data_IF_874358076221
#
_entry.id   IF_874358076221
#
_cell.length_a   1.000
_cell.length_b   1.000
_cell.length_c   1.000
_cell.angle_alpha   90.00
_cell.angle_beta   90.00
_cell.angle_gamma   90.00
#
_symmetry.space_group_name_H-M   'P 1'
#
loop_
_entity.id
_entity.type
_entity.pdbx_description
1 polymer ?
#
# COMPACT_ATOMS: atom_id res chain seq x y z
N UNK A 1 26.85 4.93 12.35
CA UNK A 1 27.23 4.64 14.02
C UNK A 1 28.47 5.38 13.92
N UNK A 2 28.60 6.61 14.70
CA UNK A 2 29.95 7.40 14.88
C UNK A 2 30.92 6.62 15.78
N UNK A 3 31.77 6.65 16.26
CA UNK A 3 32.80 6.53 16.82
C UNK A 3 32.52 6.90 18.32
N UNK A 4 32.15 7.56 18.78
CA UNK A 4 31.60 8.60 19.87
C UNK A 4 30.35 7.36 20.82
N UNK A 5 29.23 6.95 19.49
CA UNK A 5 28.21 6.02 19.74
C UNK A 5 28.73 4.49 20.01
N UNK A 6 30.00 4.01 18.89
CA UNK A 6 30.34 2.96 18.64
C UNK A 6 31.52 2.21 20.14
N UNK A 7 31.93 3.73 21.08
CA UNK A 7 33.10 3.85 22.10
C UNK A 7 31.54 3.10 23.32
N UNK A 8 30.50 4.34 23.41
CA UNK A 8 29.34 4.41 24.18
C UNK A 8 28.53 3.08 24.31
N UNK A 9 28.30 2.74 23.42
CA UNK A 9 27.88 1.04 22.94
C UNK A 9 28.76 -0.10 24.05
N UNK A 10 29.92 -0.15 23.13
CA UNK A 10 30.75 -1.00 23.70
C UNK A 10 31.84 -1.43 25.22
N UNK A 11 32.00 -0.01 25.27
CA UNK A 11 32.96 0.34 26.76
C UNK A 11 32.08 -0.84 28.23
N UNK A 12 32.65 -1.61 28.43
CA UNK A 12 32.31 -2.55 29.28
C UNK A 12 31.26 -3.39 28.52
N UNK A 13 31.65 -4.36 27.41
CA UNK A 13 30.78 -5.37 26.66
C UNK A 13 31.82 -6.31 26.26
N UNK A 14 31.48 -7.33 26.50
CA UNK A 14 32.15 -8.31 26.06
C UNK A 14 31.51 -8.48 23.75
N UNK A 15 33.16 -8.18 23.42
CA UNK A 15 33.05 -8.77 21.57
C UNK A 15 33.65 -9.99 21.38
N UNK A 16 33.08 -10.78 20.77
CA UNK A 16 33.07 -11.59 19.51
C UNK A 16 32.62 -12.11 18.64
N UNK A 17 33.88 -11.04 17.77
CA UNK A 17 33.25 -10.84 16.18
C UNK A 17 33.46 -12.23 15.58
N UNK A 18 34.15 -13.41 15.67
CA UNK A 18 34.70 -14.47 14.43
C UNK A 18 34.15 -15.24 15.31
N UNK A 19 33.99 -15.56 16.58
CA UNK A 19 33.28 -17.12 17.33
C UNK A 19 34.78 -17.58 18.19
N UNK A 20 35.63 -17.25 17.79
CA UNK A 20 37.18 -17.94 17.74
C UNK A 20 38.18 -17.40 19.04
N UNK A 21 38.47 -18.33 19.88
CA UNK A 21 39.44 -17.79 21.21
C UNK A 21 38.67 -16.75 21.88
N UNK A 22 37.40 -16.68 22.03
CA UNK A 22 37.13 -15.44 22.80
C UNK A 22 37.02 -13.88 22.10
N UNK A 23 36.72 -13.10 23.26
CA UNK A 23 37.04 -11.79 23.51
C UNK A 23 38.74 -11.17 23.09
N UNK A 24 38.94 -11.33 22.03
CA UNK A 24 40.19 -10.70 22.03
C UNK A 24 40.28 -9.13 21.13
N UNK A 25 41.69 -8.60 21.46
CA UNK A 25 41.56 -7.33 20.63
C UNK A 25 41.30 -7.02 19.53
N UNK A 26 41.20 -8.35 18.71
CA UNK A 26 41.52 -8.02 16.77
C UNK A 26 39.29 -7.72 16.91
N UNK A 27 39.00 -8.56 17.80
CA UNK A 27 37.38 -8.38 17.42
C UNK A 27 36.68 -6.80 17.86
N UNK A 28 37.46 -6.16 18.57
CA UNK A 28 37.50 -4.51 19.33
C UNK A 28 37.30 -3.57 17.61
N UNK A 29 38.41 -4.21 17.04
CA UNK A 29 38.81 -3.14 15.81
C UNK A 29 37.55 -3.88 14.25
N UNK A 30 37.89 -5.39 14.35
CA UNK A 30 36.92 -5.93 13.60
C UNK A 30 35.43 -5.42 13.12
N UNK A 31 34.45 -5.40 14.68
CA UNK A 31 33.72 -5.04 15.11
C UNK A 31 33.35 -3.45 14.38
N UNK A 32 34.26 -2.82 15.17
CA UNK A 32 35.02 -1.13 14.67
C UNK A 32 34.47 -1.28 13.18
N UNK A 33 35.34 -1.93 12.29
CA UNK A 33 35.88 -1.67 11.24
C UNK A 33 34.56 -2.44 10.11
N UNK A 34 33.55 -2.85 10.62
CA UNK A 34 32.43 -3.12 10.02
C UNK A 34 31.53 -2.35 10.49
N UNK A 35 31.30 -1.90 11.93
CA UNK A 35 29.87 -1.19 11.88
C UNK A 35 30.10 0.42 11.52
N UNK A 36 31.31 0.84 11.54
CA UNK A 36 31.62 1.90 11.46
C UNK A 36 32.02 2.47 10.31
N UNK A 37 33.28 2.07 9.72
CA UNK A 37 33.90 1.61 8.02
C UNK A 37 33.49 1.13 7.24
N UNK A 38 32.42 0.22 7.88
CA UNK A 38 31.99 -0.67 6.53
C UNK A 38 32.60 -1.35 6.04
N UNK A 39 33.75 -1.86 6.30
CA UNK A 39 34.85 -2.72 6.32
C UNK A 39 34.45 -3.69 6.33
N UNK A 40 33.51 -4.84 5.19
CA UNK A 40 33.02 -6.23 5.89
C UNK A 40 33.89 -7.26 6.13
N UNK A 41 35.49 -7.03 5.78
CA UNK A 41 35.84 -7.96 6.68
C UNK A 41 37.34 -7.59 7.25
N UNK A 42 37.87 -7.85 8.44
CA UNK A 42 39.02 -7.33 8.75
C UNK A 42 40.67 -8.19 8.73
N UNK A 43 40.98 -8.63 7.57
CA UNK A 43 41.88 -9.89 7.92
C UNK A 43 43.14 -9.58 8.39
N UNK A 44 43.92 -11.00 9.16
CA UNK A 44 45.15 -10.28 9.98
C UNK A 44 46.42 -11.06 9.22
N UNK A 45 45.35 -12.20 8.45
CA UNK A 45 46.51 -12.87 7.27
C UNK A 45 47.61 -13.40 8.02
N UNK A 46 48.13 -13.23 9.01
CA UNK A 46 49.23 -13.75 10.18
C UNK A 46 48.23 -14.47 11.13
N UNK A 47 47.06 -14.55 11.26
CA UNK A 47 46.64 -15.04 12.51
C UNK A 47 46.86 -14.01 13.75
N UNK A 48 47.25 -13.37 13.90
CA UNK A 48 48.12 -12.33 14.62
C UNK A 48 47.75 -10.62 14.59
N UNK A 49 47.27 -9.92 15.41
CA UNK A 49 46.79 -8.61 15.25
C UNK A 49 47.82 -7.58 14.55
N UNK A 50 48.92 -7.72 14.77
CA UNK A 50 50.35 -7.14 14.04
C UNK A 50 50.13 -7.16 12.61
N UNK A 51 49.69 -8.45 11.81
CA UNK A 51 48.90 -9.04 10.55
C UNK A 51 48.22 -7.83 9.59
N UNK A 52 47.42 -6.93 10.74
CA UNK A 52 46.54 -5.87 10.06
C UNK A 52 47.70 -4.78 9.29
N UNK A 53 48.46 -4.37 10.21
CA UNK A 53 49.20 -3.58 9.55
C UNK A 53 50.42 -3.95 8.60
N UNK A 54 51.21 -5.00 9.17
CA UNK A 54 52.48 -5.83 7.72
C UNK A 54 51.98 -6.37 6.80
N UNK A 55 50.90 -7.25 7.45
CA UNK A 55 50.32 -7.78 5.71
C UNK A 55 49.61 -6.53 5.03
N UNK A 56 48.49 -6.37 5.72
CA UNK A 56 47.35 -5.12 5.30
C UNK A 56 46.72 -5.78 4.21
N UNK A 57 45.97 -7.17 4.23
CA UNK A 57 45.30 -7.35 3.44
C UNK A 57 43.72 -7.30 2.69
N UNK A 58 43.69 -7.30 1.76
CA UNK A 58 42.19 -7.02 1.29
C UNK A 58 41.42 -7.86 2.16
N UNK A 59 39.80 -7.14 2.43
CA UNK A 59 39.77 -6.06 2.09
C UNK A 59 40.15 -4.83 2.07
N UNK A 60 41.02 -4.51 3.64
CA UNK A 60 41.61 -3.68 4.36
C UNK A 60 41.94 -2.52 3.51
N UNK A 61 42.95 -2.46 2.41
CA UNK A 61 43.40 -1.77 1.35
C UNK A 61 42.13 -0.79 1.02
N UNK A 62 41.08 -0.76 0.74
CA UNK A 62 39.85 -0.30 0.01
C UNK A 62 39.29 0.51 1.18
N UNK A 63 39.28 0.45 2.14
CA UNK A 63 38.83 0.92 3.60
C UNK A 63 39.47 1.98 4.00
N UNK A 64 40.95 1.76 4.02
CA UNK A 64 41.59 2.44 4.78
C UNK A 64 42.58 2.62 3.91
N UNK A 65 43.52 4.04 4.44
CA UNK A 65 45.00 4.39 4.54
C UNK A 65 45.90 3.63 5.48
N UNK A 66 47.13 3.04 5.25
CA UNK A 66 48.06 2.21 6.23
C UNK A 66 48.94 3.18 6.38
N UNK A 67 49.22 4.22 7.41
CA UNK A 67 49.96 5.03 8.09
C UNK A 67 51.00 4.66 9.20
N UNK A 68 52.39 4.32 8.74
CA UNK A 68 53.18 4.04 9.73
C UNK A 68 53.84 5.17 11.09
N UNK A 69 53.90 4.35 11.81
CA UNK A 69 54.83 5.51 13.21
C UNK A 69 56.02 5.99 12.75
N UNK A 70 55.79 7.34 12.90
CA UNK A 70 57.68 7.73 12.27
C UNK A 70 57.90 8.45 13.74
N UNK A 71 58.40 7.18 14.51
CA UNK A 71 59.55 7.53 15.59
C UNK A 71 59.99 9.44 15.75
N UNK A 72 60.53 9.72 14.75
CA UNK A 72 61.32 10.77 14.53
C UNK A 72 60.25 11.63 14.77
N UNK A 73 59.49 11.81 14.15
CA UNK A 73 58.00 12.75 14.08
C UNK A 73 56.97 12.99 15.17
N UNK A 74 57.46 13.47 16.68
CA UNK A 74 56.40 13.77 17.69
C UNK A 74 55.02 14.72 17.42
N UNK A 75 54.54 15.01 15.78
CA UNK A 75 53.77 15.47 15.97
C UNK A 75 53.08 14.52 14.96
N UNK A 76 53.29 13.37 14.33
CA UNK A 76 52.54 12.60 13.89
C UNK A 76 51.60 11.27 14.50
N UNK A 77 50.58 12.35 15.01
CA UNK A 77 49.37 11.52 15.90
C UNK A 77 48.63 10.70 15.41
N UNK A 78 48.11 9.48 15.61
CA UNK A 78 46.63 9.20 15.20
C UNK A 78 45.63 10.12 15.38
N UNK A 79 44.64 9.93 14.56
CA UNK A 79 42.89 10.87 14.69
C UNK A 79 42.31 9.45 15.12
N UNK A 80 41.62 10.49 16.23
CA UNK A 80 40.08 9.97 16.62
C UNK A 80 39.38 9.12 15.52
N UNK A 81 39.46 7.59 16.08
CA UNK A 81 38.78 6.64 15.15
C UNK A 81 39.88 5.80 14.03
N UNK A 82 41.10 6.40 14.14
CA UNK A 82 42.39 5.19 13.49
C UNK A 82 42.26 4.29 14.27
N UNK A 83 42.87 2.40 13.81
CA UNK A 83 43.07 1.68 14.28
C UNK A 83 44.48 1.52 14.28
N UNK A 84 44.82 2.00 15.83
CA UNK A 84 46.13 1.58 15.85
C UNK A 84 46.52 -0.14 16.04
N UNK A 85 47.96 0.36 15.58
CA UNK A 85 48.47 -1.71 15.91
C UNK A 85 49.92 -1.64 16.30
N UNK A 86 50.02 -2.38 17.39
CA UNK A 86 51.35 -2.80 17.79
C UNK A 86 51.73 -4.14 16.72
N UNK A 87 53.36 -4.51 17.07
CA UNK A 87 53.98 -4.65 16.80
C UNK A 87 53.94 -6.31 17.15
N UNK A 88 54.32 -7.23 17.12
CA UNK A 88 54.71 -9.04 17.54
C UNK A 88 55.65 -8.42 18.89
N UNK A 89 56.38 -7.48 19.07
CA UNK A 89 56.60 -7.08 20.63
C UNK A 89 55.89 -7.49 21.56
N UNK A 90 54.47 -6.98 21.29
CA UNK A 90 53.25 -7.13 22.51
C UNK A 90 53.09 -8.12 22.51
N UNK A 91 53.22 -8.75 23.86
CA UNK A 91 52.96 -10.00 24.23
C UNK A 91 51.24 -10.06 24.85
N UNK A 92 50.76 -11.64 24.43
CA UNK A 92 52.15 -12.60 23.59
C UNK A 92 51.79 -12.26 22.35
N UNK A 93 53.04 -12.79 22.07
CA UNK A 93 53.84 -11.99 20.36
C UNK A 93 53.18 -12.33 18.94
N UNK A 94 51.82 -11.90 18.95
CA UNK A 94 50.84 -11.58 18.24
C UNK A 94 50.48 -10.45 17.59
N UNK A 95 51.13 -9.34 18.42
CA UNK A 95 50.80 -8.08 18.33
C UNK A 95 49.79 -7.50 18.66
N UNK A 96 49.25 -6.10 19.00
CA UNK A 96 47.85 -6.02 19.34
C UNK A 96 47.38 -4.75 18.76
N UNK A 97 45.64 -4.66 18.44
CA UNK A 97 45.57 -3.41 18.13
C UNK A 97 44.06 -2.93 18.65
N UNK A 98 43.86 -1.46 18.69
CA UNK A 98 42.72 -1.00 19.37
C UNK A 98 42.27 0.32 18.72
N UNK A 99 41.15 0.77 18.63
CA UNK A 99 40.59 1.98 17.97
C UNK A 99 41.13 3.47 18.86
N UNK A 100 41.84 4.23 18.13
CA UNK A 100 41.92 5.68 18.90
C UNK A 100 40.52 6.37 18.96
N UNK A 101 40.25 7.29 20.59
CA UNK A 101 39.69 7.85 21.20
C UNK A 101 39.95 9.02 21.02
N UNK A 102 41.42 9.48 21.38
CA UNK A 102 42.58 10.81 21.37
C UNK A 102 43.75 10.39 21.38
N UNK A 103 44.86 11.07 21.31
CA UNK A 103 46.12 10.62 21.09
C UNK A 103 46.76 12.08 21.43
N UNK A 104 47.92 12.04 22.03
CA UNK A 104 48.97 13.42 22.17
C UNK A 104 50.02 12.70 21.98
N UNK A 105 51.00 13.43 22.40
CA UNK A 105 52.99 13.39 22.37
C UNK A 105 53.04 12.06 23.43
N UNK A 106 52.29 11.92 24.57
CA UNK A 106 52.29 11.09 25.85
C UNK A 106 51.69 9.43 25.47
N UNK A 107 51.06 9.39 24.61
CA UNK A 107 50.56 8.15 24.26
C UNK A 107 48.97 8.50 23.19
N UNK A 108 48.45 7.23 23.74
CA UNK A 108 47.10 7.06 22.90
C UNK A 108 45.93 6.73 23.80
N UNK A 109 44.74 7.10 23.86
CA UNK A 109 43.51 6.72 24.26
C UNK A 109 42.93 5.41 23.35
N UNK A 110 42.61 4.80 23.93
CA UNK A 110 41.93 3.66 22.96
C UNK A 110 40.88 3.08 23.58
N UNK A 111 39.94 2.24 22.64
CA UNK A 111 38.91 1.34 23.48
C UNK A 111 39.71 0.18 22.77
N UNK A 112 39.67 -0.77 23.51
CA UNK A 112 40.22 -1.85 23.55
C UNK A 112 39.85 -3.32 23.76
N UNK A 113 40.00 -4.57 24.02
CA UNK A 113 39.69 -5.93 24.54
C UNK A 113 40.90 -6.50 24.56
N UNK A 114 41.20 -7.71 25.57
CA UNK A 114 42.46 -8.55 25.55
C UNK A 114 44.03 -8.03 25.91
N UNK A 115 43.69 -6.20 25.98
CA UNK A 115 45.17 -6.15 26.01
C UNK A 115 46.31 -6.17 27.38
N UNK A 116 45.43 -5.81 28.92
CA UNK A 116 45.90 -6.54 29.80
C UNK A 116 45.45 -7.31 30.89
N UNK A 117 43.86 -7.64 30.24
CA UNK A 117 42.72 -8.20 31.09
C UNK A 117 42.01 -9.65 30.02
N UNK A 118 43.33 -10.68 30.05
CA UNK A 118 42.40 -11.45 29.09
C UNK A 118 41.05 -12.10 29.19
N UNK A 119 40.49 -12.58 27.80
CA UNK A 119 39.08 -12.32 27.81
C UNK A 119 37.96 -12.18 29.05
N UNK A 120 38.67 -10.90 29.13
CA UNK A 120 37.39 -9.32 30.02
C UNK A 120 36.45 -9.05 28.41
N UNK A 121 35.93 -7.88 28.97
CA UNK A 121 35.27 -6.62 28.05
C UNK A 121 36.33 -5.84 27.65
N UNK A 122 35.26 -4.73 26.55
CA UNK A 122 36.21 -3.62 25.86
C UNK A 122 35.92 -2.86 27.17
N UNK A 123 37.32 -2.13 26.80
CA UNK A 123 37.37 -1.04 27.91
C UNK A 123 38.31 0.06 27.67
N UNK A 124 38.56 0.98 28.17
CA UNK A 124 38.77 2.51 27.97
C UNK A 124 40.27 2.34 28.62
N UNK A 125 41.64 2.63 27.68
CA UNK A 125 42.99 2.48 28.21
C UNK A 125 43.92 3.56 27.78
N UNK A 126 44.82 4.19 28.39
CA UNK A 126 45.47 5.18 27.94
C UNK A 126 46.86 3.98 27.89
N UNK A 127 47.72 3.55 26.61
CA UNK A 127 48.65 3.09 26.36
C UNK A 127 50.08 4.42 25.10
N UNK A 128 51.01 3.81 25.84
CA UNK A 128 52.26 4.34 25.62
C UNK A 128 52.78 4.32 23.73
N UNK A 129 53.61 4.83 22.82
CA UNK A 129 53.87 4.43 21.99
C UNK A 129 55.05 3.56 21.70
N UNK A 130 55.28 2.46 22.63
CA UNK A 130 56.70 1.99 22.70
C UNK A 130 55.82 0.71 21.59
N UNK A 131 56.05 -0.13 20.62
CA UNK A 131 55.49 -1.39 19.67
C UNK A 131 54.60 -0.52 18.52
N UNK A 132 54.20 0.43 18.77
CA UNK A 132 53.18 0.93 17.46
C UNK A 132 54.12 0.75 16.59
N UNK A 133 53.60 0.17 15.67
CA UNK A 133 53.93 0.17 14.08
C UNK A 133 53.37 0.94 13.20
N UNK A 134 52.30 1.58 13.61
CA UNK A 134 51.22 2.86 12.69
C UNK A 134 50.06 2.93 13.03
N UNK A 135 49.23 3.00 12.28
CA UNK A 135 47.51 2.74 12.11
C UNK A 135 47.13 2.84 10.58
N UNK A 136 45.58 2.39 10.98
CA UNK A 136 44.83 2.14 9.66
C UNK A 136 43.78 3.56 10.00
N UNK A 137 43.73 4.13 8.85
CA UNK A 137 42.83 5.37 8.90
C UNK A 137 41.64 5.32 7.96
N UNK A 138 40.66 5.25 8.38
CA UNK A 138 39.37 5.65 7.93
C UNK A 138 39.20 6.30 6.63
N UNK A 139 39.14 5.29 5.49
CA UNK A 139 39.32 6.63 4.33
C UNK A 139 38.18 7.32 4.24
N UNK A 140 38.73 8.94 4.18
CA UNK A 140 37.16 10.56 4.23
C UNK A 140 36.38 9.33 2.80
N UNK A 141 35.39 9.13 3.34
CA UNK A 141 33.86 8.62 2.54
C UNK A 141 33.42 7.18 2.82
N UNK A 142 34.43 6.63 3.64
CA UNK A 142 33.98 4.96 4.49
C UNK A 142 33.52 5.30 5.57
N UNK A 143 33.43 6.76 6.31
CA UNK A 143 32.81 6.71 7.43
C UNK A 143 31.24 6.71 6.82
N UNK A 144 29.87 5.69 6.57
CA UNK A 144 28.71 6.21 6.11
C UNK A 144 28.33 7.45 6.03
N UNK A 145 28.06 8.23 5.30
CA UNK A 145 27.80 9.64 5.00
C UNK A 145 26.33 9.30 5.57
N UNK A 146 26.17 10.05 7.37
CA UNK A 146 24.86 10.42 7.58
C UNK A 146 23.79 11.28 6.90
N UNK A 147 22.51 10.98 7.00
CA UNK A 147 21.77 12.07 5.72
C UNK A 147 21.82 13.04 6.58
N UNK A 148 22.21 14.54 5.96
CA UNK A 148 21.98 15.29 7.10
C UNK A 148 20.83 16.35 7.46
N UNK A 149 20.40 17.25 8.05
CA UNK A 149 19.15 18.17 7.84
C UNK A 149 19.21 19.13 6.86
N UNK A 150 19.52 18.73 5.18
CA UNK A 150 19.38 19.65 4.35
C UNK A 150 18.22 19.41 3.47
N UNK A 151 17.54 20.40 2.70
CA UNK A 151 16.57 20.29 1.45
C UNK A 151 16.66 19.42 0.95
N UNK A 152 18.03 19.38 0.02
CA UNK A 152 17.88 18.18 -0.98
C UNK A 152 17.90 17.14 -0.45
N UNK A 153 18.83 16.50 0.95
CA UNK A 153 17.89 15.15 1.36
C UNK A 153 16.70 15.08 2.11
N UNK A 154 15.93 16.18 2.54
CA UNK A 154 14.88 16.03 2.99
C UNK A 154 13.63 15.90 1.53
N UNK A 155 13.95 16.78 0.34
CA UNK A 155 13.60 16.85 -0.89
C UNK A 155 13.34 14.83 -1.66
N UNK A 156 14.68 14.40 -1.62
CA UNK A 156 14.67 12.84 -2.09
C UNK A 156 14.37 12.19 -1.00
N UNK A 157 14.45 11.80 0.20
CA UNK A 157 14.30 10.93 1.22
C UNK A 157 12.73 11.36 1.88
N UNK A 158 12.49 12.45 2.78
CA UNK A 158 11.30 12.66 3.08
C UNK A 158 10.02 12.54 1.93
N UNK A 159 10.08 13.43 0.98
CA UNK A 159 9.62 13.52 -0.55
C UNK A 159 9.42 12.56 -1.40
N UNK A 160 10.16 12.94 -2.34
CA UNK A 160 10.20 11.50 -3.44
C UNK A 160 10.38 9.87 -2.81
N UNK A 161 11.41 10.08 -2.35
CA UNK A 161 11.40 8.03 -1.98
C UNK A 161 10.01 7.77 -1.12
N UNK A 162 9.98 8.64 -0.43
CA UNK A 162 8.68 8.30 1.04
C UNK A 162 7.74 8.27 0.09
N UNK A 163 7.08 8.74 -0.61
CA UNK A 163 5.96 8.68 -1.78
C UNK A 163 6.09 7.58 -2.48
N UNK A 164 7.38 7.43 -3.00
CA UNK A 164 7.27 5.89 -3.59
C UNK A 164 7.29 4.49 -3.27
N UNK A 165 7.46 4.68 -1.93
CA UNK A 165 7.80 3.58 -0.99
C UNK A 165 6.42 3.94 -0.61
N UNK A 166 5.95 4.54 0.72
CA UNK A 166 4.63 4.38 1.86
C UNK A 166 3.44 4.82 1.19
N UNK A 167 3.32 5.70 0.08
CA UNK A 167 2.85 6.55 -0.73
C UNK A 167 2.40 7.83 -0.09
N UNK A 168 2.96 8.49 0.60
CA UNK A 168 2.68 9.80 1.50
C UNK A 168 4.28 10.40 1.20
N UNK A 169 4.15 11.43 1.32
CA UNK A 169 5.12 12.23 1.61
C UNK A 169 5.41 12.42 3.51
N UNK A 170 6.67 12.99 4.23
CA UNK A 170 7.23 13.07 4.95
C UNK A 170 6.84 14.29 5.32
N UNK A 171 6.60 14.78 6.85
CA UNK A 171 6.48 16.43 7.05
C UNK A 171 7.81 15.94 7.60
N UNK A 172 8.83 17.76 7.61
CA UNK A 172 9.72 18.16 7.93
C UNK A 172 10.59 17.27 9.29
N UNK A 173 9.59 17.37 10.30
CA UNK A 173 9.85 16.66 11.58
C UNK A 173 10.16 15.43 11.29
N UNK A 174 9.44 14.60 10.67
CA UNK A 174 9.50 12.91 10.96
C UNK A 174 10.54 13.31 10.11
N UNK A 175 11.11 13.74 8.78
CA UNK A 175 12.44 13.55 8.40
C UNK A 175 13.96 13.46 9.27
N UNK A 176 13.58 14.57 9.99
CA UNK A 176 14.58 15.27 11.17
C UNK A 176 14.81 14.26 12.28
N UNK A 177 12.93 13.61 12.51
CA UNK A 177 12.59 12.39 13.66
C UNK A 177 13.71 10.98 12.97
N UNK A 178 13.26 10.50 11.84
CA UNK A 178 13.00 9.42 11.69
C UNK A 178 14.34 9.22 10.53
N UNK A 179 14.91 10.08 9.61
CA UNK A 179 15.83 9.91 8.70
C UNK A 179 17.21 10.56 8.81
N UNK A 180 17.20 11.87 9.52
CA UNK A 180 18.20 12.77 9.87
C UNK A 180 19.53 11.87 10.73
N UNK A 181 20.42 12.16 10.85
CA UNK A 181 21.43 10.98 11.28
C UNK A 181 22.04 9.44 10.77
N UNK A 182 20.93 9.51 9.89
CA UNK A 182 20.69 7.60 9.61
C UNK A 182 21.61 7.36 7.80
N UNK A 183 22.35 6.35 8.02
CA UNK A 183 23.26 6.38 6.44
C UNK A 183 21.45 5.81 5.27
N UNK A 184 22.44 6.30 4.45
CA UNK A 184 21.67 6.26 3.48
C UNK A 184 20.82 4.35 3.02
N UNK A 185 21.33 3.55 3.47
CA UNK A 185 20.99 1.96 3.45
C UNK A 185 19.63 1.98 4.79
N UNK A 186 20.09 2.28 5.78
CA UNK A 186 19.27 2.59 7.29
C UNK A 186 17.90 3.34 6.80
N UNK A 187 17.99 4.92 5.68
CA UNK A 187 16.98 5.18 5.31
C UNK A 187 15.99 4.33 4.82
N UNK A 188 16.65 4.13 3.12
CA UNK A 188 15.63 3.44 2.81
C UNK A 188 14.95 1.75 3.52
N UNK A 189 15.53 1.11 4.66
CA UNK A 189 15.23 -0.16 5.64
C UNK A 189 13.99 0.73 6.28
N UNK A 190 13.96 1.80 6.82
CA UNK A 190 13.17 2.36 7.37
C UNK A 190 11.81 2.88 6.24
N UNK A 191 12.09 3.21 5.35
CA UNK A 191 10.74 3.75 4.27
C UNK A 191 10.16 2.59 3.99
N UNK A 192 10.99 1.69 3.21
CA UNK A 192 10.17 0.54 2.81
C UNK A 192 9.62 -0.73 3.79
N UNK A 193 10.06 -0.85 5.37
CA UNK A 193 10.09 -1.58 6.32
C UNK A 193 8.77 -0.94 7.06
N UNK A 194 8.20 0.21 6.70
CA UNK A 194 7.06 0.29 7.07
C UNK A 194 5.68 -0.78 6.80
N UNK A 195 4.73 -0.03 7.51
CA UNK A 195 3.94 -0.99 7.20
C UNK A 195 2.87 -0.16 6.26
N UNK A 196 2.81 1.31 5.98
CA UNK A 196 2.82 1.78 5.08
C UNK A 196 2.91 1.58 3.24
N UNK A 197 4.45 0.79 3.58
CA UNK A 197 4.91 0.43 2.08
C UNK A 197 4.25 -0.55 1.91
N UNK A 198 3.96 -2.04 2.82
CA UNK A 198 2.87 -2.96 2.31
C UNK A 198 1.56 -2.50 1.04
N UNK A 199 1.03 -1.56 2.63
CA UNK A 199 -0.35 -0.89 1.81
C UNK A 199 0.01 -0.63 0.57
N UNK A 200 0.95 0.61 0.17
CA UNK A 200 1.29 0.89 -1.21
C UNK A 200 1.50 0.01 -2.45
N UNK A 201 2.42 -0.79 -2.12
CA UNK A 201 2.63 -1.50 -2.74
C UNK A 201 1.77 -2.74 -3.28
N UNK A 202 0.45 -2.76 -2.21
CA UNK A 202 -0.58 -3.51 -2.26
C UNK A 202 -1.36 -2.61 -3.20
N UNK A 203 -1.58 -1.37 -3.10
CA UNK A 203 -2.34 -0.36 -4.45
C UNK A 203 -1.70 -0.74 -5.61
N UNK A 204 -0.31 -0.20 -5.84
CA UNK A 204 0.57 -0.67 -6.68
C UNK A 204 0.15 -1.75 -7.72
N UNK A 205 0.08 -2.55 -7.05
CA UNK A 205 0.22 -4.22 -7.37
C UNK A 205 -1.97 -4.56 -7.82
N UNK A 206 -2.62 -3.70 -7.68
CA UNK A 206 -4.05 -3.23 -8.10
C UNK A 206 -4.01 -2.61 -9.14
N UNK A 207 -3.44 -1.40 -8.66
CA UNK A 207 -3.24 -0.12 -10.02
C UNK A 207 -2.77 -0.92 -11.47
N UNK A 208 -1.86 -2.19 -10.97
CA UNK A 208 -1.00 -2.80 -12.17
C UNK A 208 -2.23 -3.42 -12.69
N UNK A 209 -2.75 -4.31 -11.92
CA UNK A 209 -3.99 -5.08 -12.57
C UNK A 209 -5.15 -4.38 -13.12
N UNK A 210 -5.86 -2.93 -12.79
CA UNK A 210 -5.66 -2.35 -13.70
C UNK A 210 -6.16 -1.18 -14.81
N UNK A 211 -4.77 -1.22 -14.78
CA UNK A 211 -4.60 -0.87 -16.06
C UNK A 211 -4.02 -1.93 -16.67
N UNK A 212 -3.81 -3.29 -16.67
CA UNK A 212 -3.87 -4.41 -17.32
C UNK A 212 -4.84 -4.95 -17.89
N UNK A 213 -5.87 -4.91 -17.52
CA UNK A 213 -7.28 -5.17 -17.95
C UNK A 213 -7.94 -4.35 -18.27
N UNK A 214 -7.63 -3.02 -18.13
CA UNK A 214 -8.35 -1.85 -19.02
C UNK A 214 -9.50 -1.86 -17.88
N UNK A 215 -10.08 -1.62 -16.73
CA UNK A 215 -11.00 -1.70 -15.85
C UNK A 215 -11.57 -0.12 -16.46
N UNK A 216 -10.69 1.04 -16.88
CA UNK A 216 -11.20 2.17 -17.05
C UNK A 216 -12.38 1.80 -17.99
N UNK A 217 -11.57 0.89 -19.06
CA UNK A 217 -13.03 0.37 -20.35
C UNK A 217 -14.23 -0.30 -20.21
N UNK A 218 -13.62 -1.09 -18.90
CA UNK A 218 -14.77 -2.29 -18.47
C UNK A 218 -15.86 -1.23 -17.76
N UNK A 219 -15.38 -0.35 -17.36
CA UNK A 219 -16.52 0.67 -16.64
C UNK A 219 -17.61 1.48 -17.03
N UNK A 220 -16.56 2.51 -18.20
CA UNK A 220 -17.28 2.62 -19.74
C UNK A 220 -18.06 1.97 -20.55
N UNK A 221 -18.17 1.00 -20.86
CA UNK A 221 -18.69 -0.02 -21.35
C UNK A 221 -19.78 -0.66 -20.55
N UNK A 222 -19.99 -0.92 -19.30
CA UNK A 222 -21.01 -1.18 -17.97
C UNK A 222 -21.77 0.32 -18.35
N UNK A 223 -21.18 1.29 -18.18
CA UNK A 223 -22.22 2.50 -18.20
C UNK A 223 -23.22 2.28 -19.51
N UNK A 224 -22.39 2.48 -20.58
CA UNK A 224 -23.41 2.03 -22.10
C UNK A 224 -23.77 0.78 -22.01
N UNK A 225 -23.75 0.33 -21.84
CA UNK A 225 -25.21 -1.20 -21.72
C UNK A 225 -25.90 -0.74 -20.82
N UNK A 226 -25.46 -0.58 -19.52
CA UNK A 226 -26.95 0.28 -18.53
C UNK A 226 -27.85 0.96 -19.29
N UNK A 227 -26.97 2.02 -20.07
CA UNK A 227 -27.86 3.29 -20.55
C UNK A 227 -28.60 2.77 -22.12
N UNK A 228 -28.24 2.06 -23.01
CA UNK A 228 -29.00 1.11 -23.94
C UNK A 228 -29.78 0.39 -23.52
N UNK A 229 -29.50 -0.50 -22.17
CA UNK A 229 -30.85 -1.03 -21.68
C UNK A 229 -31.60 -0.28 -21.05
N UNK A 230 -31.80 0.65 -20.72
CA UNK A 230 -32.79 2.38 -19.98
C UNK A 230 -33.82 2.71 -21.50
N UNK A 231 -33.00 2.84 -22.69
CA UNK A 231 -33.51 3.28 -23.74
C UNK A 231 -34.50 2.30 -24.60
N UNK A 232 -34.58 0.91 -23.94
CA UNK A 232 -34.53 -0.46 -24.88
C UNK A 232 -35.85 -0.18 -23.62
N UNK A 233 -35.38 -0.33 -22.40
CA UNK A 233 -37.54 -0.43 -21.61
C UNK A 233 -38.05 0.92 -22.14
N UNK A 234 -37.57 2.29 -21.84
CA UNK A 234 -38.35 3.15 -22.13
C UNK A 234 -39.11 2.86 -23.91
N UNK A 235 -38.27 2.29 -25.00
CA UNK A 235 -39.26 1.84 -26.32
C UNK A 235 -40.29 1.03 -26.11
N UNK A 236 -39.96 0.13 -25.50
CA UNK A 236 -41.31 -1.40 -24.95
C UNK A 236 -42.09 -0.37 -23.82
N UNK A 237 -42.03 0.84 -23.18
CA UNK A 237 -43.09 1.04 -22.78
C UNK A 237 -44.00 2.61 -23.64
N UNK A 238 -43.71 2.33 -24.43
CA UNK A 238 -43.94 3.53 -25.60
C UNK A 238 -44.48 2.89 -26.38
N UNK A 239 -44.30 1.69 -26.61
CA UNK A 239 -44.87 0.82 -26.94
C UNK A 239 -46.50 -0.16 -26.81
N UNK A 240 -46.46 -0.42 -25.42
CA UNK A 240 -47.08 -0.63 -24.44
C UNK A 240 -47.98 0.34 -24.55
N UNK A 241 -47.63 1.69 -24.16
CA UNK A 241 -48.87 2.86 -24.31
C UNK A 241 -49.40 2.76 -25.28
N UNK A 242 -48.66 3.31 -26.55
CA UNK A 242 -49.44 3.10 -27.91
C UNK A 242 -50.51 1.85 -27.80
N UNK A 243 -50.25 0.68 -27.97
CA UNK A 243 -51.29 -0.22 -27.51
C UNK A 243 -52.26 -0.18 -26.56
N UNK A 244 -51.87 0.52 -25.18
CA UNK A 244 -53.14 0.40 -24.57
C UNK A 244 -54.07 1.43 -24.72
N UNK A 245 -53.93 2.64 -25.77
CA UNK A 245 -54.28 3.88 -26.12
C UNK A 245 -55.15 3.35 -27.20
N UNK A 246 -54.73 2.46 -28.34
CA UNK A 246 -55.29 1.97 -29.31
C UNK A 246 -56.42 0.44 -28.84
N UNK A 247 -56.53 0.43 -27.84
CA UNK A 247 -57.26 -0.97 -27.27
C UNK A 247 -58.45 0.62 -26.20
N UNK A 248 -57.74 1.31 -25.73
CA UNK A 248 -58.69 2.18 -25.19
C UNK A 248 -59.91 2.70 -26.08
N UNK A 249 -59.46 3.15 -27.74
CA UNK A 249 -60.10 3.70 -28.46
C UNK A 249 -61.37 2.58 -28.56
N UNK A 250 -60.63 1.38 -29.27
CA UNK A 250 -61.70 0.35 -29.49
C UNK A 250 -62.61 -0.01 -28.29
N UNK A 251 -62.30 -0.20 -27.28
CA UNK A 251 -63.27 0.08 -26.14
C UNK A 251 -64.62 1.13 -26.55
N UNK A 252 -63.98 2.43 -26.54
CA UNK A 252 -65.02 3.57 -26.82
C UNK A 252 -65.80 3.44 -27.64
N UNK A 253 -65.53 2.37 -28.77
CA UNK A 253 -66.05 2.27 -29.96
C UNK A 253 -67.32 1.19 -29.70
N UNK A 254 -67.05 0.10 -28.71
CA UNK A 254 -67.70 -0.73 -28.76
C UNK A 254 -68.63 -0.21 -27.37
N UNK A 255 -68.40 0.43 -26.93
CA UNK A 255 -69.35 1.74 -25.83
C UNK A 255 -70.30 1.87 -26.76
N UNK A 256 -70.46 2.34 -27.64
CA UNK A 256 -71.08 3.25 -28.59
C UNK A 256 -72.10 2.46 -29.15
N UNK A 257 -71.44 1.49 -29.83
CA UNK A 257 -72.01 0.12 -30.73
C UNK A 257 -73.25 -0.46 -29.50
N UNK A 258 -72.85 -0.44 -28.34
CA UNK A 258 -73.55 -1.25 -27.27
C UNK A 258 -74.87 -0.16 -27.04
N UNK A 259 -74.35 1.05 -26.48
CA UNK A 259 -75.11 2.09 -26.15
C UNK A 259 -76.77 2.07 -27.86
N UNK A 260 -75.78 1.82 -28.96
CA UNK A 260 -77.16 2.14 -29.99
C UNK A 260 -77.81 0.43 -30.13
N UNK A 261 -77.43 -0.52 -30.05
CA UNK A 261 -77.98 -1.36 -29.56
C UNK A 261 -79.28 -1.75 -28.48
N UNK A 262 -79.19 -1.05 -27.29
CA UNK A 262 -79.72 -0.81 -26.15
C UNK A 262 -80.95 0.07 -26.79
N UNK A 263 -80.66 0.97 -27.33
CA UNK A 263 -81.99 1.94 -27.77
C UNK A 263 -82.47 1.49 -29.17
N UNK A 264 -82.11 0.27 -29.53
CA UNK A 264 -82.52 -0.63 -30.60
C UNK A 264 -83.51 -1.50 -30.06
N UNK A 265 -83.10 -2.54 -28.87
CA UNK A 265 -83.77 -3.49 -28.12
C UNK A 265 -84.70 -1.83 -27.52
N UNK A 266 -84.81 -1.45 -26.64
CA UNK A 266 -86.00 -0.31 -26.30
C UNK A 266 -86.71 -0.47 -27.16
N UNK A 267 -86.76 0.21 -28.49
CA UNK A 267 -87.63 0.60 -29.76
C UNK A 267 -88.75 -0.48 -30.01
N UNK A 268 -87.72 -1.86 -30.28
CA UNK A 268 -88.50 -3.28 -30.41
C UNK A 268 -89.21 -3.24 -29.43
N UNK A 269 -88.53 -3.66 -28.10
CA UNK A 269 -89.42 -3.46 -26.99
C UNK A 269 -91.39 -3.10 -26.80
N UNK A 270 -90.92 -1.83 -27.12
CA UNK A 270 -92.30 -0.87 -27.40
C UNK A 270 -93.39 -1.32 -28.24
N UNK A 271 -92.53 -1.45 -29.84
CA UNK A 271 -93.24 -2.15 -30.70
C UNK A 271 -93.50 -3.46 -30.62
N UNK A 272 -92.87 -4.38 -30.05
CA UNK A 272 -94.36 -5.03 -29.68
C UNK A 272 -95.07 -5.35 -28.49
N UNK A 273 -94.57 -4.18 -27.78
CA UNK A 273 -96.05 -3.93 -26.37
C UNK A 273 -97.26 -3.45 -27.65
N UNK A 274 -97.18 -2.63 -28.02
CA UNK A 274 -98.35 -2.08 -29.31
C UNK A 274 -98.85 -2.59 -29.87
N UNK A 275 -97.77 -3.71 -30.49
CA UNK A 275 -98.35 -4.99 -31.52
C UNK A 275 -99.30 -5.79 -30.69
N UNK A 276 -98.52 -6.08 -29.22
CA UNK A 276 -99.73 -7.15 -28.57
C UNK A 276 -101.03 -6.26 -28.01
N UNK A 277 -101.25 -5.03 -27.89
CA UNK A 277 -102.24 -4.20 -27.19
C UNK A 277 -103.80 -4.47 -28.38
N UNK A 278 -102.80 -3.66 -29.78
CA UNK A 278 -103.71 -3.89 -31.05
C UNK A 278 -104.09 -5.39 -30.80
N UNK A 279 -103.50 -6.42 -30.61
CA UNK A 279 -103.70 -7.55 -31.01
C UNK A 279 -104.78 -8.02 -29.95
N UNK A 280 -104.74 -7.63 -28.75
CA UNK A 280 -105.46 -7.65 -27.73
C UNK A 280 -107.17 -6.91 -28.02
N UNK A 281 -106.91 -5.44 -28.57
CA UNK A 281 -108.43 -5.11 -29.30
C UNK A 281 -108.62 -5.76 -30.10
N UNK A 282 -108.52 -6.35 -30.98
CA UNK A 282 -108.76 -6.97 -31.92
C UNK A 282 -109.66 -8.32 -31.64
N UNK A 283 -109.14 -9.54 -30.71
CA UNK A 283 -109.21 -10.10 -30.13
C UNK A 283 -110.83 -9.84 -29.13
N UNK A 284 -110.96 -8.77 -28.32
CA UNK A 284 -111.89 -7.91 -27.96
C UNK A 284 -113.15 -8.09 -29.12
N UNK A 285 -112.79 -7.49 -30.13
CA UNK A 285 -113.73 -6.87 -31.46
C UNK A 285 -114.39 -8.25 -31.66
N UNK A 286 -113.81 -9.14 -32.27
CA UNK A 286 -114.04 -10.54 -32.82
C UNK A 286 -115.17 -11.29 -32.00
N UNK A 287 -115.00 -10.79 -30.52
CA UNK A 287 -115.78 -11.63 -29.61
C UNK A 287 -116.82 -10.92 -29.49
N UNK A 288 -116.67 -9.57 -29.33
CA UNK A 288 -118.10 -8.66 -29.28
C UNK A 288 -118.66 -9.08 -30.67
N UNK A 289 -118.33 -8.87 -31.84
CA UNK A 289 -119.10 -9.47 -33.03
C UNK A 289 -119.64 -10.70 -32.91
N UNK A 290 -119.18 -11.84 -32.69
CA UNK A 290 -119.32 -13.42 -32.68
C UNK A 290 -120.87 -13.12 -31.44
N UNK A 291 -120.80 -12.39 -30.42
CA UNK A 291 -121.63 -12.02 -29.38
C UNK A 291 -123.09 -11.41 -29.98
N UNK A 292 -122.42 -10.72 -30.64
CA UNK A 292 -124.01 -9.78 -31.73
C UNK A 292 -124.74 -11.01 -32.42
N UNK A 293 -123.75 -11.32 -32.86
CA UNK A 293 -124.23 -12.73 -33.73
C UNK A 293 -124.82 -13.54 -33.34
N UNK A 294 -124.74 -14.37 -31.98
CA UNK A 294 -124.78 -15.26 -31.59
C UNK A 294 -126.03 -14.73 -30.71
N UNK A 295 -126.17 -13.47 -30.35
CA UNK A 295 -127.62 -13.14 -29.53
C UNK A 295 -128.47 -12.68 -30.92
N UNK A 296 -128.37 -11.98 -32.02
CA UNK A 296 -129.68 -12.04 -33.33
C UNK A 296 -129.76 -13.53 -33.77
N UNK A 297 -129.12 -14.61 -33.84
CA UNK A 297 -129.54 -15.77 -34.26
C UNK A 297 -130.27 -16.05 -33.34
N UNK A 298 -129.83 -16.12 -32.11
CA UNK A 298 -131.32 -16.47 -30.44
C UNK A 298 -132.10 -15.79 -30.72
N UNK A 299 -132.30 -14.26 -30.99
CA UNK A 299 -133.66 -13.40 -31.56
C UNK A 299 -134.48 -14.02 -32.38
N UNK A 300 -133.71 -14.58 -33.56
CA UNK A 300 -134.68 -14.72 -34.72
C UNK A 300 -135.11 -16.32 -34.78
N UNK A 301 -134.24 -17.00 -33.91
CA UNK A 301 -134.45 -18.26 -33.36
C UNK A 301 -136.41 -18.20 -32.62
N UNK A 302 -136.01 -17.31 -31.34
CA UNK A 302 -136.80 -16.63 -30.52
C UNK A 302 -138.57 -15.86 -30.88
N UNK A 303 -138.23 -15.53 -32.18
CA UNK A 303 -139.70 -14.70 -33.06
C UNK A 303 -139.93 -15.47 -33.89
N UNK A 304 -139.96 -17.05 -33.95
CA UNK A 304 -140.79 -18.22 -34.36
C UNK A 304 -141.84 -18.57 -33.75
#
# INVERSE_FOLDING_TARGET
>A
MTLSEFVNKYNGVHIDEDGYYGAQCWDVSARYAREVVGCPSFPTGSGGAEGLFRLFANPIPQYFDRIANNKSDPNQLPLPGDVIVWDASFSPPWGHTAVCISADASGVNVIEQNGNNPGGVAYIKKRGWTGVSGWLRPKKGTTMAVIPDADNYYWRYGQKLAEQLRGRQLSRDEFRQHIVGQTDLRAVEILADDPEADQAQNWQNVGRVAVTDKWDQQIYNLQDQLKNQATAYDGKIAELNTSITTLNTKVDELVKVLSIKDGEIDRLSKENAELNAKLGDNNLTVKQAINILWKTITDAIKGK
#
